data_IF_630171178132
#
_entry.id   IF_630171178132
#
_cell.length_a   1.000
_cell.length_b   1.000
_cell.length_c   1.000
_cell.angle_alpha   90.00
_cell.angle_beta   90.00
_cell.angle_gamma   90.00
#
_symmetry.space_group_name_H-M   'P 1'
#
loop_
_entity.id
_entity.type
_entity.pdbx_description
1 polymer ?
#
# COMPACT_ATOMS: atom_id res chain seq x y z
N UNK A 1 9.40 -7.52 -4.19
CA UNK A 1 8.48 -8.12 -5.03
C UNK A 1 8.76 -7.64 -6.79
N UNK A 2 8.33 -8.72 -7.28
CA UNK A 2 7.66 -8.25 -9.15
C UNK A 2 6.18 -9.05 -9.50
N UNK A 3 5.43 -7.89 -9.71
CA UNK A 3 4.43 -8.29 -10.07
C UNK A 3 4.43 -9.32 -11.59
N UNK A 4 3.64 -10.30 -11.05
CA UNK A 4 3.56 -11.64 -12.12
C UNK A 4 2.51 -11.88 -12.64
N UNK A 5 1.56 -10.95 -12.62
CA UNK A 5 0.34 -10.69 -13.13
C UNK A 5 -0.40 -11.90 -12.46
N UNK A 6 -1.54 -12.44 -13.35
CA UNK A 6 -2.46 -14.12 -12.69
C UNK A 6 -1.50 -15.51 -11.98
N UNK A 7 -0.53 -14.99 -11.77
CA UNK A 7 0.52 -16.14 -11.04
C UNK A 7 0.74 -15.82 -9.51
N UNK A 8 0.40 -14.36 -9.84
CA UNK A 8 0.44 -13.85 -8.17
C UNK A 8 -0.25 -14.81 -7.48
N UNK A 9 0.48 -15.34 -6.07
CA UNK A 9 -0.56 -15.92 -5.17
C UNK A 9 -1.89 -14.65 -4.79
N UNK A 10 -1.66 -13.31 -4.79
CA UNK A 10 -2.58 -12.69 -4.75
C UNK A 10 -3.64 -12.29 -5.70
N UNK A 11 -3.69 -12.54 -6.87
CA UNK A 11 -4.51 -11.98 -7.56
C UNK A 11 -6.32 -12.36 -7.83
N UNK A 12 -6.78 -11.09 -7.00
CA UNK A 12 -7.67 -10.71 -7.03
C UNK A 12 -8.22 -9.81 -6.13
N UNK A 13 -7.79 -9.98 -5.25
CA UNK A 13 -8.22 -8.54 -4.01
C UNK A 13 -6.81 -8.72 -2.97
N UNK A 14 -6.78 -7.05 -2.83
CA UNK A 14 -6.14 -6.23 -1.71
C UNK A 14 -4.86 -6.09 -2.44
N UNK A 15 -4.10 -6.17 -3.86
CA UNK A 15 -2.88 -6.85 -4.38
C UNK A 15 -1.97 -5.48 -4.24
N UNK A 16 -2.90 -4.51 -4.73
CA UNK A 16 -2.34 -2.78 -4.65
C UNK A 16 -1.93 -2.68 -3.01
N UNK A 17 -3.03 -2.93 -2.33
CA UNK A 17 -2.99 -2.90 -0.74
C UNK A 17 -1.15 -3.87 -0.27
N UNK A 18 -1.16 -4.44 -0.75
CA UNK A 18 -0.11 -5.60 -0.24
C UNK A 18 1.08 -5.33 -0.80
N UNK A 19 1.51 -4.66 -2.30
CA UNK A 19 2.32 -4.49 -2.79
C UNK A 19 2.95 -3.25 -2.05
N UNK A 20 1.84 -1.92 -1.62
CA UNK A 20 2.37 -0.71 -1.29
C UNK A 20 3.15 -1.07 -0.28
N UNK A 21 2.35 -2.09 1.19
CA UNK A 21 2.92 -2.44 2.68
C UNK A 21 4.51 -3.27 2.30
N UNK A 22 4.28 -3.96 1.15
CA UNK A 22 5.59 -4.90 1.02
C UNK A 22 7.06 -3.81 0.74
N UNK A 23 6.72 -2.54 -0.03
CA UNK A 23 7.63 -1.86 -0.49
C UNK A 23 8.13 -0.99 0.57
N UNK A 24 7.19 -0.50 1.41
CA UNK A 24 7.76 0.32 2.98
C UNK A 24 7.79 -0.80 3.94
N UNK A 25 7.96 -1.79 3.89
CA UNK A 25 7.80 -2.36 5.66
C UNK A 25 8.89 -2.42 6.31
N UNK A 26 9.74 -2.36 5.72
CA UNK A 26 10.99 -1.40 6.45
C UNK A 26 11.41 -0.05 6.99
N UNK A 27 10.65 0.75 6.40
CA UNK A 27 10.02 1.97 6.56
C UNK A 27 8.46 2.40 7.39
N UNK A 28 7.87 1.57 8.08
CA UNK A 28 7.04 1.93 9.03
C UNK A 28 7.40 2.06 10.21
N UNK A 29 6.81 2.78 11.08
CA UNK A 29 6.72 3.37 12.51
C UNK A 29 8.14 4.14 12.34
N UNK A 30 7.68 4.96 11.26
CA UNK A 30 9.44 6.20 10.96
C UNK A 30 8.76 7.50 11.05
N UNK A 31 7.39 8.18 11.21
CA UNK A 31 6.45 8.92 11.24
C UNK A 31 6.74 9.53 9.79
N UNK A 32 6.90 8.42 8.69
CA UNK A 32 6.74 9.26 7.34
C UNK A 32 5.67 9.64 6.53
N UNK A 33 5.63 10.11 5.37
CA UNK A 33 4.54 10.37 4.69
C UNK A 33 4.93 9.52 2.83
N UNK A 34 3.70 8.06 3.02
CA UNK A 34 3.74 7.41 1.90
C UNK A 34 2.81 8.17 0.84
N UNK A 35 3.34 8.23 -0.32
CA UNK A 35 2.75 9.01 -1.66
C UNK A 35 2.44 8.10 -2.81
N UNK A 36 0.80 7.78 -3.04
CA UNK A 36 0.61 6.94 -3.88
C UNK A 36 -0.05 7.23 -5.14
N UNK A 37 -0.32 6.61 -6.27
CA UNK A 37 -0.90 6.88 -7.43
C UNK A 37 -2.78 6.38 -7.21
N UNK A 38 -3.16 6.79 -7.58
CA UNK A 38 -4.72 6.53 -7.91
C UNK A 38 -5.22 4.78 -7.51
N UNK A 39 -4.45 3.72 -8.00
CA UNK A 39 -4.37 2.49 -8.21
C UNK A 39 -4.09 1.98 -7.35
N UNK A 40 -3.71 2.70 -6.42
CA UNK A 40 -2.73 1.80 -4.69
C UNK A 40 -3.29 2.64 -3.80
N UNK A 41 -4.05 4.06 -3.84
CA UNK A 41 -4.66 4.52 -2.60
C UNK A 41 -6.55 3.76 -2.61
N UNK A 42 -6.46 3.08 -0.96
CA UNK A 42 -7.45 2.94 -0.76
C UNK A 42 -7.46 3.41 1.34
N UNK A 43 -9.11 3.18 1.37
CA UNK A 43 -9.19 3.39 2.95
C UNK A 43 -8.55 2.59 4.05
N UNK A 44 -8.37 1.38 3.17
CA UNK A 44 -8.23 0.12 4.00
C UNK A 44 -6.81 0.32 4.19
N UNK A 45 -5.98 0.75 2.87
CA UNK A 45 -4.65 0.82 3.30
C UNK A 45 -4.12 2.25 4.03
N UNK A 46 -4.88 3.34 4.01
CA UNK A 46 -5.07 4.82 4.73
C UNK A 46 -5.24 4.35 6.46
N UNK A 47 -6.07 3.06 6.72
CA UNK A 47 -6.34 3.41 8.08
C UNK A 47 -5.30 2.41 8.73
N UNK A 48 -4.63 1.28 7.69
CA UNK A 48 -3.19 0.64 8.49
C UNK A 48 -1.84 1.22 8.30
N UNK A 49 -1.94 2.31 7.43
CA UNK A 49 -0.95 3.01 7.55
C UNK A 49 -0.94 3.84 8.75
N UNK A 50 -2.05 4.65 9.15
CA UNK A 50 -2.12 5.28 10.58
C UNK A 50 -2.32 4.67 11.60
N UNK A 51 -2.19 3.19 11.68
CA UNK A 51 -2.36 2.25 12.90
C UNK A 51 -0.65 1.96 12.74
N UNK A 52 0.40 2.08 11.75
CA UNK A 52 1.85 2.63 12.25
C UNK A 52 2.63 3.72 11.73
N UNK A 53 1.43 4.59 12.52
CA UNK A 53 2.55 5.86 12.36
C UNK A 53 2.84 6.41 10.80
N UNK A 54 2.32 6.32 9.88
CA UNK A 54 2.64 6.40 8.35
C UNK A 54 1.44 7.08 7.93
N UNK A 55 1.94 7.78 7.44
CA UNK A 55 0.36 9.09 6.92
C UNK A 55 0.71 8.56 5.29
N UNK A 56 -0.93 8.49 4.72
CA UNK A 56 -1.02 8.16 3.15
C UNK A 56 -1.38 9.84 2.75
N UNK A 57 -0.95 9.83 1.42
CA UNK A 57 -1.24 10.92 0.37
C UNK A 57 -1.32 10.59 -0.58
N UNK A 58 -2.75 10.35 -1.30
CA UNK A 58 -2.95 10.24 -2.94
C UNK A 58 -4.41 10.55 -3.52
N UNK A 59 -4.25 10.40 -4.98
CA UNK A 59 -5.14 10.78 -5.83
C UNK A 59 -6.57 9.37 -5.62
N UNK A 60 -7.88 9.75 -5.27
CA UNK A 60 -9.00 8.81 -5.40
C UNK A 60 -9.47 8.70 -7.04
N UNK A 61 -10.23 7.65 -7.62
CA UNK A 61 -10.95 7.46 -8.47
C UNK A 61 -11.73 7.54 -8.50
#
# INVERSE_FOLDING_TARGET
MVYTGKQDPMAGLGHAQTVVMDLIDDLLGCYRTVVTDNYFTGISLAKRLLQNDTYLIGTLR
#
